data_IF_145264633927
#
_entry.id   IF_145264633927
#
_cell.length_a   1.000
_cell.length_b   1.000
_cell.length_c   1.000
_cell.angle_alpha   90.00
_cell.angle_beta   90.00
_cell.angle_gamma   90.00
#
_symmetry.space_group_name_H-M   'P 1'
#
loop_
_entity.id
_entity.type
_entity.pdbx_description
1 polymer ?
#
# COMPACT_ATOMS: atom_id res chain seq x y z
N UNK A 1 -18.62 -41.57 35.23
CA UNK A 1 -18.81 -39.97 34.84
C UNK A 1 -17.96 -38.99 35.16
N UNK A 2 -16.94 -39.13 35.38
CA UNK A 2 -15.57 -38.68 35.65
C UNK A 2 -14.76 -38.20 34.16
N UNK A 3 -15.20 -38.54 32.83
CA UNK A 3 -14.86 -38.57 31.41
C UNK A 3 -15.87 -37.75 30.77
N UNK A 4 -16.99 -37.84 30.77
CA UNK A 4 -17.41 -36.59 30.08
C UNK A 4 -17.85 -35.10 30.84
N UNK A 5 -16.94 -34.69 32.20
CA UNK A 5 -16.48 -33.65 32.81
C UNK A 5 -14.95 -33.32 31.82
N UNK A 6 -14.19 -34.07 32.16
CA UNK A 6 -12.89 -33.85 31.48
C UNK A 6 -12.87 -33.22 29.72
N UNK A 7 -14.10 -34.13 29.11
CA UNK A 7 -13.94 -33.75 27.76
C UNK A 7 -14.93 -32.39 27.95
N UNK A 8 -15.93 -31.97 28.83
CA UNK A 8 -16.49 -30.87 28.63
C UNK A 8 -15.32 -29.63 29.14
N UNK A 9 -14.35 -29.89 29.85
CA UNK A 9 -13.45 -29.10 29.95
C UNK A 9 -12.67 -28.80 28.73
N UNK A 10 -12.01 -29.79 28.22
CA UNK A 10 -11.73 -29.64 27.15
C UNK A 10 -12.21 -28.86 25.63
N UNK A 11 -13.17 -28.79 25.65
CA UNK A 11 -14.05 -28.39 24.72
C UNK A 11 -14.32 -26.89 25.31
N UNK A 12 -14.30 -26.55 26.46
CA UNK A 12 -14.42 -25.10 27.18
C UNK A 12 -12.93 -24.81 26.69
N UNK A 13 -11.62 -25.13 27.20
CA UNK A 13 -10.44 -24.68 26.89
C UNK A 13 -9.98 -23.90 25.60
N UNK A 14 -10.47 -25.00 24.12
CA UNK A 14 -10.44 -24.96 23.23
C UNK A 14 -11.16 -24.26 22.86
N UNK A 15 -12.25 -23.62 23.08
CA UNK A 15 -13.25 -22.72 22.88
C UNK A 15 -12.73 -21.10 22.78
N UNK A 16 -11.87 -21.29 24.17
CA UNK A 16 -11.34 -19.80 24.99
C UNK A 16 -9.75 -19.70 23.80
N UNK A 17 -9.22 -20.28 23.95
CA UNK A 17 -8.14 -20.35 22.90
C UNK A 17 -8.30 -19.83 21.81
N UNK A 18 -9.62 -20.56 21.41
CA UNK A 18 -9.81 -20.03 19.67
C UNK A 18 -10.18 -18.76 19.47
N UNK A 19 -11.15 -18.29 20.51
CA UNK A 19 -11.23 -16.62 21.03
C UNK A 19 -10.17 -15.82 21.41
N UNK A 20 -9.22 -16.00 21.54
CA UNK A 20 -7.99 -15.61 21.84
C UNK A 20 -7.02 -15.27 21.00
N UNK A 21 -7.04 -16.57 20.00
CA UNK A 21 -6.21 -16.26 18.85
C UNK A 21 -7.04 -15.33 17.77
N UNK A 22 -8.48 -15.76 18.04
CA UNK A 22 -9.10 -14.66 16.87
C UNK A 22 -9.19 -13.22 17.03
N UNK A 23 -9.14 -12.84 18.15
CA UNK A 23 -8.98 -11.78 19.08
C UNK A 23 -7.44 -11.18 18.46
N UNK A 24 -6.37 -12.01 18.87
CA UNK A 24 -5.11 -11.63 18.48
C UNK A 24 -4.70 -11.14 17.21
N UNK A 25 -5.30 -12.17 16.30
CA UNK A 25 -5.12 -12.18 14.67
C UNK A 25 -6.26 -11.07 14.81
N UNK A 26 -7.11 -10.29 14.91
CA UNK A 26 -8.15 -9.67 14.66
C UNK A 26 -7.26 -7.82 14.85
N UNK A 27 -6.72 -8.14 15.87
CA UNK A 27 -6.15 -6.99 16.53
C UNK A 27 -4.79 -6.69 15.72
N UNK A 28 -4.08 -7.68 14.79
CA UNK A 28 -3.28 -7.63 14.26
C UNK A 28 -3.53 -7.26 12.63
N UNK A 29 -4.02 -7.41 11.97
CA UNK A 29 -4.77 -7.00 11.36
C UNK A 29 -5.06 -5.57 11.02
N UNK A 30 -6.23 -5.53 11.98
CA UNK A 30 -6.38 -4.51 11.84
C UNK A 30 -5.53 -3.31 12.30
N UNK A 31 -4.19 -3.22 13.03
CA UNK A 31 -2.96 -2.56 13.48
C UNK A 31 -2.32 -2.95 11.90
N UNK A 32 -2.50 -4.16 11.33
CA UNK A 32 -1.38 -3.89 9.89
C UNK A 32 -2.47 -2.84 8.66
N UNK A 33 -3.31 -2.60 8.73
CA UNK A 33 -4.31 -1.91 7.91
C UNK A 33 -4.12 -0.55 8.46
N UNK A 34 -4.04 -0.25 10.02
CA UNK A 34 -3.74 1.09 9.98
C UNK A 34 -2.51 2.10 10.27
N UNK A 35 -1.28 1.12 10.01
CA UNK A 35 -0.46 2.07 9.45
C UNK A 35 -0.18 1.84 7.84
N UNK A 36 -0.61 2.39 7.38
CA UNK A 36 -0.66 3.82 6.61
C UNK A 36 -0.87 5.08 6.69
N UNK A 37 -0.15 5.53 7.60
CA UNK A 37 0.11 6.83 7.89
C UNK A 37 1.24 7.39 7.62
N UNK A 38 0.49 8.14 5.57
CA UNK A 38 1.54 8.84 5.09
C UNK A 38 2.05 9.83 6.20
N UNK A 39 3.67 9.82 6.45
CA UNK A 39 4.40 10.82 6.92
C UNK A 39 4.24 11.90 5.46
N UNK A 40 3.81 12.90 5.22
CA UNK A 40 4.29 13.74 4.60
C UNK A 40 5.56 14.75 4.77
N UNK A 41 6.59 14.46 4.45
CA UNK A 41 8.10 14.59 4.56
C UNK A 41 7.29 16.12 3.16
N UNK A 42 7.12 17.20 4.22
CA UNK A 42 7.00 18.63 3.26
C UNK A 42 8.03 18.67 2.09
N UNK A 43 7.45 18.86 0.98
CA UNK A 43 8.36 19.91 0.28
C UNK A 43 7.18 20.60 -0.69
N UNK A 44 7.46 21.78 -0.90
CA UNK A 44 6.48 22.77 -0.72
C UNK A 44 5.44 22.91 -1.73
N UNK A 45 4.06 22.93 -1.35
CA UNK A 45 3.18 23.63 -2.50
C UNK A 45 2.16 23.32 -2.93
N UNK A 46 0.95 22.99 -2.14
CA UNK A 46 -0.42 23.16 -2.63
C UNK A 46 -1.84 23.09 -1.93
N UNK A 47 -1.71 23.31 -0.28
CA UNK A 47 -2.75 22.89 0.47
C UNK A 47 -3.90 23.36 -0.72
N UNK A 48 -5.56 23.07 -0.92
CA UNK A 48 -6.54 23.11 -0.74
C UNK A 48 -7.54 21.84 -1.14
N UNK A 49 -8.24 21.53 -0.36
CA UNK A 49 -9.50 20.82 0.14
C UNK A 49 -9.93 19.83 -0.98
N UNK A 50 -10.39 18.59 -0.07
CA UNK A 50 -11.16 17.57 -0.60
C UNK A 50 -12.87 18.36 -1.51
N UNK A 51 -12.77 18.43 -2.79
CA UNK A 51 -13.34 18.58 -3.64
C UNK A 51 -14.07 17.63 -4.29
N UNK A 52 -15.13 16.60 -3.99
CA UNK A 52 -15.80 15.76 -4.44
C UNK A 52 -16.28 16.40 -6.25
N UNK A 53 -15.30 15.51 -7.35
CA UNK A 53 -15.68 16.10 -8.64
C UNK A 53 -13.79 16.19 -8.67
N UNK A 54 -13.38 14.09 -9.13
CA UNK A 54 -11.88 14.55 -9.47
C UNK A 54 -11.89 14.67 -11.10
N UNK A 55 -11.41 15.98 -11.15
CA UNK A 55 -10.67 16.17 -12.71
C UNK A 55 -9.25 16.36 -12.19
N UNK A 56 -9.11 14.49 -12.41
CA UNK A 56 -7.30 14.41 -12.38
C UNK A 56 -7.23 15.04 -13.57
N UNK A 57 -6.11 15.90 -13.25
CA UNK A 57 -5.19 16.74 -14.53
C UNK A 57 -5.43 15.27 -15.86
N UNK A 58 -4.87 15.98 -16.94
CA UNK A 58 -4.79 14.44 -18.37
C UNK A 58 -3.32 14.75 -17.84
N UNK A 59 -2.52 13.18 -18.04
CA UNK A 59 -0.79 13.06 -17.84
C UNK A 59 -0.47 13.73 -18.95
N UNK A 60 0.70 13.98 -19.05
CA UNK A 60 1.62 14.72 -20.30
C UNK A 60 1.47 13.48 -21.67
N UNK A 61 2.32 13.95 -22.64
CA UNK A 61 2.18 12.98 -23.56
C UNK A 61 3.30 11.99 -23.03
N UNK A 62 3.35 10.19 -23.12
CA UNK A 62 4.10 9.26 -22.84
C UNK A 62 3.92 8.51 -21.00
N UNK A 63 3.10 9.88 -20.53
CA UNK A 63 3.05 9.33 -19.55
C UNK A 63 1.50 8.87 -18.69
N UNK A 64 1.85 7.59 -18.26
CA UNK A 64 0.78 7.11 -18.11
C UNK A 64 0.27 7.53 -16.67
N UNK A 65 -1.00 7.82 -16.84
CA UNK A 65 -1.92 7.74 -15.81
C UNK A 65 -2.65 6.47 -14.62
N UNK A 66 -2.47 7.12 -13.32
CA UNK A 66 -3.35 5.82 -12.45
C UNK A 66 -3.43 6.44 -11.55
N UNK A 67 -5.10 6.38 -10.87
CA UNK A 67 -5.10 7.08 -9.35
C UNK A 67 -4.57 8.53 -8.87
N UNK A 68 -5.56 9.34 -10.23
CA UNK A 68 -4.63 11.01 -10.21
C UNK A 68 -3.38 11.33 -10.40
N UNK A 69 -2.26 9.84 -10.61
CA UNK A 69 -0.79 10.59 -10.61
C UNK A 69 -0.35 9.98 -11.98
N UNK A 70 0.66 10.52 -12.39
CA UNK A 70 0.99 10.44 -13.45
C UNK A 70 2.64 9.76 -13.59
N UNK A 71 2.80 8.81 -14.35
CA UNK A 71 4.07 7.97 -14.36
C UNK A 71 4.89 7.73 -15.52
N UNK A 72 6.14 7.79 -15.51
CA UNK A 72 6.94 7.90 -16.68
C UNK A 72 7.85 6.60 -16.83
N UNK A 73 7.98 6.20 -17.81
CA UNK A 73 8.91 4.65 -17.64
C UNK A 73 10.01 5.39 -18.64
N UNK A 74 10.79 5.44 -18.02
CA UNK A 74 12.68 5.67 -19.07
C UNK A 74 12.42 3.76 -19.67
N UNK A 75 12.82 3.83 -21.41
CA UNK A 75 14.06 2.82 -21.64
C UNK A 75 15.81 3.08 -21.51
N UNK A 76 15.85 3.85 -20.81
CA UNK A 76 17.22 4.12 -21.05
C UNK A 76 17.72 3.41 -19.67
N UNK A 77 18.77 2.89 -19.61
CA UNK A 77 19.46 1.84 -18.81
C UNK A 77 20.32 2.87 -17.97
N UNK A 78 20.44 3.35 -16.99
CA UNK A 78 20.30 4.26 -15.79
C UNK A 78 20.87 3.46 -14.68
N UNK A 79 21.95 4.15 -13.85
CA UNK A 79 21.80 3.66 -12.03
C UNK A 79 21.00 4.48 -11.26
N UNK A 80 20.52 3.58 -10.72
CA UNK A 80 19.56 4.20 -9.81
C UNK A 80 19.62 6.04 -8.85
N UNK A 81 20.59 6.29 -8.86
CA UNK A 81 21.23 7.62 -8.82
C UNK A 81 20.84 8.70 -10.14
N UNK A 82 21.14 7.87 -11.37
CA UNK A 82 21.13 9.01 -12.52
C UNK A 82 19.75 9.28 -12.97
N UNK A 83 19.20 7.86 -12.34
CA UNK A 83 17.37 7.73 -12.85
C UNK A 83 16.83 8.80 -11.81
N UNK A 84 17.34 8.65 -10.86
CA UNK A 84 16.50 9.91 -9.62
C UNK A 84 16.75 11.29 -9.72
N UNK A 85 17.86 11.53 -10.66
CA UNK A 85 18.59 12.78 -10.78
C UNK A 85 17.96 13.83 -11.98
N UNK A 86 17.26 12.26 -13.12
CA UNK A 86 16.43 12.36 -14.25
C UNK A 86 15.15 12.18 -14.30
N UNK A 87 15.08 11.84 -12.75
CA UNK A 87 13.46 12.32 -12.61
C UNK A 87 12.85 13.75 -11.86
N UNK A 88 14.13 14.14 -10.52
CA UNK A 88 14.22 15.72 -10.88
C UNK A 88 14.37 16.57 -11.72
N UNK A 89 15.09 16.21 -12.55
CA UNK A 89 15.67 17.38 -13.63
C UNK A 89 13.99 17.29 -14.67
N UNK A 90 12.97 16.51 -14.13
CA UNK A 90 11.55 16.83 -15.07
C UNK A 90 10.74 17.13 -13.91
N UNK A 91 11.26 17.94 -12.83
CA UNK A 91 9.87 17.96 -12.19
C UNK A 91 9.18 16.93 -11.20
N UNK A 92 9.82 16.06 -11.39
CA UNK A 92 8.61 14.43 -10.86
C UNK A 92 9.98 13.90 -10.02
N UNK A 93 9.44 12.68 -9.02
CA UNK A 93 10.49 11.90 -7.99
C UNK A 93 10.30 10.47 -8.83
N UNK A 94 11.34 9.92 -8.92
CA UNK A 94 11.58 8.45 -8.83
C UNK A 94 10.78 7.37 -8.10
N UNK A 95 9.81 6.45 -8.73
CA UNK A 95 8.79 6.02 -8.33
C UNK A 95 9.12 5.41 -7.09
N UNK A 96 8.77 4.78 -6.15
CA UNK A 96 9.30 3.90 -4.82
C UNK A 96 7.96 2.73 -4.66
N UNK A 97 8.12 1.78 -5.37
CA UNK A 97 7.52 0.81 -4.98
C UNK A 97 7.60 0.21 -2.99
N UNK A 98 6.43 0.79 -2.71
CA UNK A 98 6.53 0.60 -0.87
C UNK A 98 5.28 -0.71 -0.66
N UNK A 99 4.71 -1.48 -1.51
CA UNK A 99 2.88 -2.38 -1.76
C UNK A 99 3.53 -3.06 -2.28
N UNK A 100 2.79 -4.37 -1.95
CA UNK A 100 2.52 -5.43 -3.00
C UNK A 100 1.60 -5.55 -4.39
N UNK A 101 0.20 -3.93 -3.62
CA UNK A 101 -0.53 -3.65 -4.86
C UNK A 101 -0.06 -3.38 -5.93
N UNK A 102 0.80 -2.23 -6.11
CA UNK A 102 1.71 -1.46 -6.61
C UNK A 102 2.60 -2.15 -7.51
N UNK A 103 3.44 -3.08 -6.79
CA UNK A 103 4.28 -4.04 -7.45
C UNK A 103 3.45 -5.25 -8.65
N UNK A 104 1.93 -5.44 -7.93
CA UNK A 104 1.40 -6.02 -8.94
C UNK A 104 0.70 -5.38 -10.22
N UNK A 105 0.48 -4.14 -10.00
CA UNK A 105 -0.08 -3.61 -10.42
C UNK A 105 1.22 -3.00 -11.94
N UNK A 106 2.43 -2.82 -11.20
CA UNK A 106 3.55 -2.55 -12.11
C UNK A 106 4.13 -3.40 -13.06
N UNK A 107 4.14 -4.86 -12.57
CA UNK A 107 3.88 -5.99 -12.92
C UNK A 107 3.15 -6.27 -14.42
N UNK A 108 1.92 -5.91 -14.16
CA UNK A 108 1.12 -6.01 -15.47
C UNK A 108 1.27 -5.01 -16.56
N UNK A 109 1.42 -4.07 -16.23
CA UNK A 109 1.88 -2.96 -17.21
C UNK A 109 3.12 -3.36 -17.77
N UNK A 110 4.26 -3.81 -16.89
CA UNK A 110 5.35 -3.55 -17.69
C UNK A 110 5.43 -4.65 -18.67
N UNK A 111 4.63 -5.67 -18.44
CA UNK A 111 4.77 -7.03 -19.52
C UNK A 111 3.68 -7.25 -20.24
N UNK A 112 2.83 -6.05 -20.62
CA UNK A 112 2.39 -5.54 -21.75
C UNK A 112 2.72 -5.23 -23.15
#
# INVERSE_FOLDING_TARGET
>A
MANTTRWRLISGTLGVICLLLMATLGILFNTSHSKIDIEPTSSPGLNTELQEGSDCYSCPEKWVGYKCNCYFISSELKTWEESRNSCVSQNSSLLQLQNRDELILWHFFLHK
#
